data_IF_195835838592
#
_entry.id   IF_195835838592
#
_cell.length_a   1.000
_cell.length_b   1.000
_cell.length_c   1.000
_cell.angle_alpha   90.00
_cell.angle_beta   90.00
_cell.angle_gamma   90.00
#
_symmetry.space_group_name_H-M   'P 1'
#
loop_
_entity.id
_entity.type
_entity.pdbx_description
1 polymer ?
#
# COMPACT_ATOMS: atom_id res chain seq x y z
N UNK A 1 19.12 -71.29 -39.28
CA UNK A 1 20.05 -72.25 -39.07
C UNK A 1 19.15 -73.60 -39.23
N UNK A 2 19.32 -74.54 -40.32
CA UNK A 2 18.76 -75.61 -40.22
C UNK A 2 20.20 -76.87 -39.93
N UNK A 3 19.49 -77.52 -38.56
CA UNK A 3 20.15 -78.43 -38.40
C UNK A 3 20.85 -79.51 -39.02
N UNK A 4 21.63 -79.52 -39.21
CA UNK A 4 22.28 -80.85 -40.74
C UNK A 4 23.21 -81.70 -39.32
N UNK A 5 22.32 -83.25 -39.58
CA UNK A 5 22.57 -84.23 -39.40
C UNK A 5 23.80 -84.50 -38.93
N UNK A 6 24.39 -85.09 -38.05
CA UNK A 6 25.96 -85.34 -37.70
C UNK A 6 26.32 -87.06 -38.86
N UNK A 7 27.70 -86.75 -39.33
CA UNK A 7 28.52 -87.28 -40.31
C UNK A 7 29.26 -88.41 -39.41
N UNK A 8 28.84 -89.58 -39.48
CA UNK A 8 29.02 -90.76 -39.13
C UNK A 8 30.47 -91.48 -39.83
N UNK A 9 31.54 -90.28 -40.23
CA UNK A 9 32.65 -90.87 -41.12
C UNK A 9 34.09 -90.10 -40.18
N UNK A 10 34.40 -91.05 -39.58
CA UNK A 10 36.17 -91.45 -38.81
C UNK A 10 36.75 -90.83 -40.02
N UNK A 11 38.11 -89.80 -39.85
CA UNK A 11 38.50 -89.15 -40.18
C UNK A 11 39.60 -89.93 -41.35
N UNK A 12 40.16 -89.78 -42.81
CA UNK A 12 40.94 -90.34 -43.09
C UNK A 12 42.45 -89.13 -42.93
N UNK A 13 43.16 -90.17 -42.57
CA UNK A 13 44.41 -89.86 -42.38
C UNK A 13 45.62 -90.11 -43.74
N UNK A 14 46.09 -88.63 -44.47
CA UNK A 14 46.37 -89.22 -45.86
C UNK A 14 45.83 -89.86 -46.97
N UNK A 15 46.21 -90.80 -47.58
CA UNK A 15 45.36 -92.22 -48.95
C UNK A 15 45.21 -93.39 -48.28
N UNK A 16 44.99 -93.16 -47.18
CA UNK A 16 44.29 -94.89 -46.51
C UNK A 16 43.26 -94.94 -45.60
N UNK A 17 42.44 -95.24 -45.98
CA UNK A 17 40.83 -95.36 -45.39
C UNK A 17 40.98 -96.57 -44.38
N UNK A 18 41.15 -96.05 -42.88
CA UNK A 18 40.92 -96.11 -42.09
C UNK A 18 39.77 -97.49 -41.53
N UNK A 19 39.49 -98.51 -42.49
CA UNK A 19 37.52 -98.93 -42.43
C UNK A 19 38.37 -100.41 -41.84
N UNK A 20 38.16 -100.84 -40.72
CA UNK A 20 38.78 -102.31 -40.22
C UNK A 20 38.77 -103.15 -41.38
N UNK A 21 37.62 -103.30 -41.57
CA UNK A 21 36.92 -104.32 -42.58
C UNK A 21 38.15 -104.03 -43.81
N UNK A 22 38.05 -103.52 -44.35
CA UNK A 22 38.91 -102.86 -45.95
C UNK A 22 40.26 -102.93 -45.69
N UNK A 23 40.78 -102.86 -44.22
CA UNK A 23 42.36 -102.69 -44.30
C UNK A 23 42.39 -104.19 -43.86
N UNK A 24 41.72 -105.40 -43.41
CA UNK A 24 41.95 -106.54 -43.11
C UNK A 24 42.03 -107.18 -44.54
N UNK A 25 41.06 -107.09 -45.24
CA UNK A 25 41.20 -107.29 -46.96
C UNK A 25 42.52 -106.92 -47.81
N UNK A 26 42.58 -105.65 -47.48
CA UNK A 26 44.24 -105.04 -48.07
C UNK A 26 45.37 -105.59 -47.83
N UNK A 27 45.03 -106.11 -46.36
CA UNK A 27 46.45 -107.11 -45.66
C UNK A 27 46.73 -108.17 -46.68
N UNK A 28 45.24 -109.28 -46.32
CA UNK A 28 45.60 -110.54 -47.13
C UNK A 28 45.64 -110.38 -48.76
N UNK A 29 45.19 -109.44 -49.60
CA UNK A 29 45.60 -108.91 -50.82
C UNK A 29 47.35 -108.84 -50.77
N UNK A 30 47.55 -108.04 -50.18
CA UNK A 30 49.27 -108.15 -49.98
C UNK A 30 49.97 -109.04 -50.07
N UNK A 31 49.46 -109.93 -48.98
CA UNK A 31 50.08 -111.17 -48.48
C UNK A 31 50.02 -112.06 -49.74
N UNK A 32 49.06 -112.29 -50.33
CA UNK A 32 48.70 -113.43 -51.33
C UNK A 32 49.31 -112.64 -52.60
N UNK A 33 49.51 -111.33 -53.06
CA UNK A 33 50.40 -110.28 -54.01
C UNK A 33 51.80 -110.90 -53.38
N UNK A 34 52.50 -110.91 -52.51
CA UNK A 34 53.96 -111.31 -51.84
C UNK A 34 53.99 -113.10 -52.15
N UNK A 35 53.33 -113.85 -51.72
CA UNK A 35 53.80 -114.90 -52.44
C UNK A 35 53.18 -115.03 -54.05
N UNK A 36 52.47 -114.87 -55.20
CA UNK A 36 52.57 -114.71 -56.31
C UNK A 36 53.56 -113.88 -56.81
N UNK A 37 54.27 -113.49 -56.05
CA UNK A 37 55.52 -112.48 -57.26
C UNK A 37 56.23 -113.23 -57.83
N UNK A 38 56.31 -113.78 -59.25
CA UNK A 38 57.40 -114.19 -59.85
C UNK A 38 57.92 -113.25 -60.39
N UNK A 39 59.34 -112.57 -59.57
CA UNK A 39 60.50 -111.98 -60.49
C UNK A 39 61.13 -112.33 -61.53
N UNK A 40 60.41 -111.87 -62.26
CA UNK A 40 60.90 -112.08 -64.22
C UNK A 40 62.42 -111.62 -63.87
N UNK A 41 63.36 -112.82 -64.59
CA UNK A 41 65.21 -112.23 -64.23
C UNK A 41 65.10 -111.38 -65.40
N UNK A 42 65.59 -110.68 -65.08
CA UNK A 42 66.04 -108.82 -65.60
C UNK A 42 67.09 -108.96 -67.29
N UNK A 43 67.41 -110.50 -67.33
CA UNK A 43 67.81 -110.53 -69.05
C UNK A 43 67.13 -110.48 -70.01
N UNK A 44 65.69 -110.80 -70.06
CA UNK A 44 64.48 -110.87 -70.98
C UNK A 44 63.38 -109.68 -70.56
N UNK A 45 63.88 -108.33 -70.66
CA UNK A 45 63.66 -107.06 -70.78
C UNK A 45 64.47 -106.05 -71.23
N UNK A 46 63.78 -105.59 -72.69
CA UNK A 46 64.68 -104.71 -73.04
C UNK A 46 65.80 -104.00 -72.11
N UNK A 47 67.29 -103.52 -72.53
CA UNK A 47 67.66 -102.44 -71.61
C UNK A 47 67.16 -100.80 -72.23
N UNK A 48 66.69 -100.49 -71.84
CA UNK A 48 66.15 -99.05 -71.99
C UNK A 48 67.50 -98.21 -71.85
N UNK A 49 68.45 -98.02 -72.83
CA UNK A 49 69.47 -97.00 -72.91
C UNK A 49 69.59 -95.26 -72.59
N UNK A 50 70.64 -94.78 -72.21
CA UNK A 50 70.56 -93.57 -71.71
C UNK A 50 70.06 -92.48 -72.70
N UNK A 51 69.30 -92.78 -74.17
CA UNK A 51 69.06 -92.16 -75.26
C UNK A 51 67.17 -92.65 -74.66
N UNK A 52 66.93 -93.55 -74.04
CA UNK A 52 65.59 -94.01 -73.45
C UNK A 52 65.52 -92.94 -72.14
N UNK A 53 66.11 -92.95 -71.58
CA UNK A 53 65.76 -92.58 -70.09
C UNK A 53 65.92 -90.76 -70.46
N UNK A 54 66.71 -90.21 -70.96
CA UNK A 54 67.39 -89.12 -71.75
C UNK A 54 65.55 -88.28 -72.34
N UNK A 55 65.08 -89.32 -73.40
CA UNK A 55 63.42 -89.03 -73.83
C UNK A 55 62.63 -89.34 -73.13
N UNK A 56 62.51 -90.15 -71.85
CA UNK A 56 61.45 -89.96 -70.81
C UNK A 56 61.30 -88.91 -69.69
N UNK A 57 62.47 -88.33 -69.30
CA UNK A 57 62.81 -87.27 -68.45
C UNK A 57 62.78 -85.87 -69.41
N UNK A 58 62.62 -85.98 -70.89
CA UNK A 58 62.35 -84.88 -72.10
C UNK A 58 60.71 -84.85 -72.05
N UNK A 59 59.93 -86.02 -71.85
CA UNK A 59 58.51 -86.26 -71.83
C UNK A 59 58.33 -85.82 -70.28
N UNK A 60 59.11 -86.45 -69.21
CA UNK A 60 58.46 -85.95 -67.97
C UNK A 60 58.46 -84.47 -67.74
N UNK A 61 59.48 -84.24 -68.08
CA UNK A 61 59.80 -82.52 -68.25
C UNK A 61 58.81 -81.85 -69.06
N UNK A 62 58.39 -82.57 -70.15
CA UNK A 62 56.96 -81.53 -71.17
C UNK A 62 56.03 -81.85 -70.34
N UNK A 63 55.64 -83.07 -69.26
CA UNK A 63 54.44 -83.19 -69.05
C UNK A 63 54.07 -82.34 -67.99
N UNK A 64 55.29 -82.07 -67.23
CA UNK A 64 55.37 -81.31 -65.97
C UNK A 64 55.46 -79.33 -66.05
N UNK A 65 56.20 -79.82 -67.31
CA UNK A 65 56.01 -78.00 -67.79
C UNK A 65 54.28 -77.34 -68.28
N UNK A 66 53.94 -79.03 -69.26
CA UNK A 66 52.51 -78.68 -69.30
C UNK A 66 51.38 -78.44 -67.90
N UNK A 67 51.98 -79.00 -67.30
CA UNK A 67 51.16 -79.39 -65.89
C UNK A 67 51.12 -78.00 -64.82
N UNK A 68 52.32 -77.33 -64.81
CA UNK A 68 52.43 -76.06 -64.50
C UNK A 68 51.97 -75.33 -65.06
N UNK A 69 52.09 -74.97 -66.59
CA UNK A 69 50.97 -74.02 -66.90
C UNK A 69 49.73 -74.23 -66.76
N UNK A 70 49.03 -75.51 -66.82
CA UNK A 70 47.67 -75.48 -66.35
C UNK A 70 47.37 -75.29 -65.18
N UNK A 71 48.43 -75.46 -64.19
CA UNK A 71 47.97 -74.78 -62.72
C UNK A 71 48.16 -73.23 -62.29
N UNK A 72 49.37 -72.61 -63.28
CA UNK A 72 49.24 -70.93 -63.53
C UNK A 72 47.90 -71.10 -63.81
N UNK A 73 47.58 -71.19 -64.86
CA UNK A 73 46.17 -71.06 -65.78
C UNK A 73 44.97 -71.31 -64.63
N UNK A 74 45.00 -72.26 -63.85
CA UNK A 74 43.83 -72.63 -63.00
C UNK A 74 44.13 -71.53 -61.77
N UNK A 75 44.97 -71.32 -61.35
CA UNK A 75 45.44 -70.37 -60.40
C UNK A 75 45.03 -68.72 -61.03
N UNK A 76 45.39 -68.24 -61.79
CA UNK A 76 44.81 -67.07 -62.48
C UNK A 76 43.36 -66.91 -62.41
N UNK A 77 42.63 -68.07 -62.93
CA UNK A 77 41.08 -68.32 -62.91
C UNK A 77 40.54 -68.24 -61.34
N UNK A 78 41.37 -68.90 -60.62
CA UNK A 78 40.85 -68.67 -59.53
C UNK A 78 40.80 -67.18 -58.54
N UNK A 79 42.02 -66.91 -59.09
CA UNK A 79 42.03 -65.24 -58.24
C UNK A 79 41.09 -64.56 -58.62
N UNK A 80 40.70 -64.50 -59.90
CA UNK A 80 39.62 -63.81 -60.80
C UNK A 80 38.23 -64.13 -60.06
N UNK A 81 38.23 -65.29 -59.85
CA UNK A 81 36.58 -65.89 -59.19
C UNK A 81 37.02 -65.26 -57.66
N UNK A 82 38.09 -65.63 -56.87
CA UNK A 82 38.15 -64.78 -55.60
C UNK A 82 37.67 -63.37 -55.68
N UNK A 83 38.38 -62.70 -56.34
CA UNK A 83 38.09 -61.40 -56.78
C UNK A 83 37.18 -60.55 -56.83
N UNK A 84 36.50 -61.57 -57.38
CA UNK A 84 34.87 -61.02 -57.97
C UNK A 84 33.54 -61.46 -56.80
N UNK A 85 34.18 -62.47 -55.92
CA UNK A 85 33.36 -62.89 -55.02
C UNK A 85 33.86 -62.08 -53.69
N UNK A 86 35.24 -61.66 -53.62
CA UNK A 86 35.13 -60.26 -52.58
C UNK A 86 34.54 -58.74 -52.87
N UNK A 87 34.60 -58.58 -54.17
CA UNK A 87 33.49 -57.34 -54.85
C UNK A 87 32.07 -57.39 -54.76
N UNK A 88 31.83 -59.11 -54.70
CA UNK A 88 30.18 -59.47 -54.40
C UNK A 88 30.20 -59.29 -52.74
N UNK A 89 30.94 -59.70 -52.45
CA UNK A 89 30.72 -59.89 -50.68
C UNK A 89 30.96 -58.16 -50.20
N UNK A 90 31.62 -57.31 -50.30
CA UNK A 90 31.63 -55.79 -50.19
C UNK A 90 30.42 -54.90 -50.58
N UNK A 91 29.96 -55.38 -52.02
CA UNK A 91 28.90 -55.07 -52.32
C UNK A 91 27.13 -55.40 -51.78
N UNK A 92 27.71 -56.49 -50.81
CA UNK A 92 26.38 -57.18 -50.45
C UNK A 92 26.26 -56.66 -48.99
N UNK A 93 27.24 -56.31 -48.58
CA UNK A 93 27.66 -55.79 -46.88
C UNK A 93 27.32 -54.17 -47.31
N UNK A 94 27.40 -53.17 -48.43
CA UNK A 94 27.14 -52.09 -48.13
C UNK A 94 25.20 -52.20 -48.84
N UNK A 95 25.05 -52.79 -49.00
CA UNK A 95 23.48 -53.17 -49.50
C UNK A 95 22.53 -53.30 -48.01
N UNK A 96 23.35 -54.02 -47.44
CA UNK A 96 23.22 -54.23 -45.88
C UNK A 96 22.89 -53.38 -45.04
N UNK A 97 24.21 -52.58 -44.86
CA UNK A 97 24.02 -51.34 -43.94
C UNK A 97 23.50 -50.50 -44.88
N UNK A 98 23.37 -50.03 -45.93
CA UNK A 98 21.72 -49.35 -46.29
C UNK A 98 20.26 -49.60 -46.24
N UNK A 99 20.33 -51.20 -46.22
CA UNK A 99 18.87 -51.50 -45.53
C UNK A 99 18.94 -50.94 -43.96
N UNK A 100 19.75 -51.45 -43.63
CA UNK A 100 20.19 -50.99 -41.94
C UNK A 100 19.57 -49.91 -41.55
N UNK A 101 20.57 -48.74 -42.14
CA UNK A 101 20.50 -47.36 -41.85
C UNK A 101 18.57 -46.87 -42.34
N UNK A 102 17.64 -47.91 -43.53
CA UNK A 102 16.98 -47.50 -44.15
C UNK A 102 15.77 -47.96 -42.63
N UNK A 103 15.85 -49.47 -42.50
CA UNK A 103 15.07 -49.62 -41.18
C UNK A 103 15.38 -49.13 -39.86
N UNK A 104 16.39 -48.43 -39.51
CA UNK A 104 16.91 -47.67 -38.13
C UNK A 104 15.73 -46.58 -38.68
N UNK A 105 16.27 -45.98 -39.64
CA UNK A 105 15.56 -44.34 -39.70
C UNK A 105 13.55 -44.75 -39.56
N UNK A 106 13.09 -45.67 -40.41
CA UNK A 106 11.83 -46.03 -40.35
C UNK A 106 11.23 -46.80 -38.69
N UNK A 107 12.31 -46.88 -38.20
CA UNK A 107 11.81 -47.62 -36.88
C UNK A 107 11.70 -46.34 -36.12
N UNK A 108 12.45 -45.71 -36.31
CA UNK A 108 12.99 -43.73 -35.24
C UNK A 108 11.81 -43.20 -36.08
N UNK A 109 11.16 -43.01 -36.97
CA UNK A 109 9.80 -42.76 -37.98
C UNK A 109 8.69 -43.16 -37.28
N UNK A 110 8.40 -44.50 -36.90
CA UNK A 110 7.62 -44.56 -36.06
C UNK A 110 7.25 -44.63 -35.20
N UNK A 111 8.38 -44.77 -33.81
CA UNK A 111 8.41 -44.45 -32.70
C UNK A 111 7.76 -42.60 -32.70
N UNK A 112 8.42 -41.82 -33.39
CA UNK A 112 8.07 -40.17 -33.40
C UNK A 112 6.42 -40.48 -33.58
N UNK A 113 5.76 -40.86 -34.63
CA UNK A 113 4.63 -41.05 -34.78
C UNK A 113 3.70 -41.29 -33.80
N UNK A 114 4.09 -42.64 -33.10
CA UNK A 114 3.22 -43.07 -32.06
C UNK A 114 3.39 -42.52 -30.71
N UNK A 115 4.33 -41.88 -30.93
CA UNK A 115 4.65 -40.60 -29.88
C UNK A 115 3.82 -39.27 -30.23
N UNK A 116 3.44 -38.78 -31.06
CA UNK A 116 2.78 -37.72 -31.62
C UNK A 116 1.51 -38.02 -31.26
N UNK A 117 0.71 -39.48 -32.11
CA UNK A 117 -0.15 -39.72 -32.10
C UNK A 117 -1.03 -40.27 -30.58
N UNK A 118 -0.23 -40.81 -29.55
CA UNK A 118 -0.31 -40.74 -28.47
C UNK A 118 -0.67 -39.65 -27.76
N UNK A 119 0.34 -38.24 -28.08
CA UNK A 119 0.38 -37.16 -27.75
C UNK A 119 -1.26 -36.46 -28.01
N UNK A 120 -1.52 -36.57 -29.21
CA UNK A 120 -2.86 -36.57 -30.32
C UNK A 120 -4.33 -36.66 -29.29
N UNK A 121 -3.87 -38.09 -29.09
CA UNK A 121 -5.25 -39.03 -28.55
C UNK A 121 -5.48 -38.55 -27.00
N UNK A 122 -4.23 -38.24 -26.41
CA UNK A 122 -4.13 -37.32 -24.43
C UNK A 122 -4.63 -35.74 -24.59
N UNK A 123 -4.65 -35.04 -25.54
CA UNK A 123 -5.06 -33.96 -26.10
C UNK A 123 -6.71 -33.96 -26.08
N UNK A 124 -6.88 -35.16 -27.48
CA UNK A 124 -8.85 -35.33 -27.38
C UNK A 124 -9.17 -35.59 -26.17
N UNK A 125 -8.53 -36.41 -25.51
CA UNK A 125 -9.41 -37.05 -24.55
C UNK A 125 -9.56 -35.97 -23.02
N UNK A 126 -8.81 -34.83 -23.52
CA UNK A 126 -9.07 -34.01 -22.31
C UNK A 126 -10.24 -32.95 -22.83
N UNK A 127 -10.08 -32.95 -23.55
CA UNK A 127 -10.79 -31.97 -24.51
C UNK A 127 -12.65 -32.79 -24.80
N UNK A 128 -12.52 -34.00 -24.64
CA UNK A 128 -13.55 -34.63 -24.34
C UNK A 128 -14.36 -34.91 -23.10
N UNK A 129 -13.08 -34.82 -22.04
CA UNK A 129 -13.67 -34.60 -20.49
C UNK A 129 -14.27 -33.21 -20.28
N UNK A 130 -13.78 -31.96 -20.63
CA UNK A 130 -14.15 -30.66 -20.84
C UNK A 130 -15.88 -30.46 -21.26
N UNK A 131 -16.09 -31.27 -22.29
CA UNK A 131 -16.91 -31.06 -23.32
C UNK A 131 -18.25 -31.84 -22.50
N UNK A 132 -17.92 -32.83 -22.00
CA UNK A 132 -18.72 -34.15 -21.34
C UNK A 132 -19.21 -32.62 -19.90
N UNK A 133 -17.88 -32.48 -19.34
CA UNK A 133 -18.31 -31.39 -17.84
C UNK A 133 -19.62 -30.31 -18.62
N UNK A 134 -19.18 -29.40 -19.69
CA UNK A 134 -20.08 -28.75 -20.09
C UNK A 134 -21.69 -29.13 -20.92
N UNK A 135 -21.60 -30.51 -21.59
CA UNK A 135 -22.68 -31.26 -21.90
C UNK A 135 -23.53 -31.25 -20.69
N UNK A 136 -22.95 -31.92 -19.35
CA UNK A 136 -23.68 -31.85 -18.15
C UNK A 136 -24.44 -30.68 -17.78
N UNK A 137 -23.55 -30.12 -17.75
CA UNK A 137 -24.25 -28.17 -17.10
C UNK A 137 -25.25 -27.97 -18.20
N UNK A 138 -25.50 -27.61 -19.46
CA UNK A 138 -26.15 -27.72 -20.10
C UNK A 138 -26.85 -28.43 -20.36
N UNK A 139 -27.07 -29.88 -19.74
CA UNK A 139 -28.53 -30.66 -19.74
C UNK A 139 -29.18 -29.98 -18.04
N UNK A 140 -27.85 -29.91 -17.01
CA UNK A 140 -28.60 -29.47 -15.81
C UNK A 140 -29.81 -27.85 -16.09
N UNK A 141 -29.36 -27.29 -16.66
CA UNK A 141 -29.87 -25.98 -16.91
C UNK A 141 -31.17 -26.29 -18.60
N UNK A 142 -30.93 -27.29 -19.23
CA UNK A 142 -32.18 -27.38 -20.30
C UNK A 142 -33.25 -27.93 -19.30
N UNK A 143 -32.99 -29.05 -18.24
CA UNK A 143 -34.05 -28.91 -16.95
C UNK A 143 -34.43 -28.09 -16.13
N UNK A 144 -33.67 -26.79 -15.88
CA UNK A 144 -34.12 -25.79 -15.39
C UNK A 144 -34.85 -25.13 -16.08
N UNK A 145 -34.66 -24.85 -17.00
CA UNK A 145 -35.49 -24.23 -17.76
C UNK A 145 -36.52 -24.70 -18.64
N UNK A 146 -37.01 -26.12 -18.93
CA UNK A 146 -38.00 -27.11 -19.11
C UNK A 146 -38.81 -26.59 -17.53
N UNK A 147 -38.55 -26.82 -16.36
CA UNK A 147 -39.15 -26.63 -14.70
C UNK A 147 -39.64 -25.42 -14.66
N UNK A 148 -39.05 -24.03 -15.66
CA UNK A 148 -39.32 -22.86 -15.59
C UNK A 148 -40.52 -22.77 -16.60
N UNK A 149 -40.18 -23.20 -17.86
CA UNK A 149 -41.76 -23.34 -18.87
C UNK A 149 -42.64 -23.78 -18.41
N UNK A 150 -42.69 -24.83 -17.71
CA UNK A 150 -43.10 -25.87 -16.90
C UNK A 150 -44.51 -24.58 -15.89
N UNK A 151 -43.79 -23.60 -15.05
CA UNK A 151 -44.21 -22.73 -13.58
C UNK A 151 -44.73 -21.47 -14.59
N UNK A 152 -43.98 -21.62 -15.92
CA UNK A 152 -44.28 -20.03 -16.45
C UNK A 152 -45.63 -20.02 -17.43
N UNK A 153 -45.98 -21.72 -17.95
CA UNK A 153 -47.10 -21.96 -18.50
C UNK A 153 -48.24 -22.10 -17.27
N UNK A 154 -47.67 -22.27 -16.10
CA UNK A 154 -49.05 -22.30 -15.15
C UNK A 154 -49.33 -20.67 -14.72
N UNK A 155 -48.42 -19.91 -14.98
CA UNK A 155 -48.43 -18.47 -14.72
C UNK A 155 -49.41 -17.84 -15.46
N UNK A 156 -49.11 -18.01 -16.72
CA UNK A 156 -49.46 -17.81 -17.93
C UNK A 156 -51.07 -18.23 -17.64
N UNK A 157 -51.74 -19.31 -17.60
CA UNK A 157 -52.90 -19.63 -17.44
C UNK A 157 -53.69 -18.66 -16.00
N UNK A 158 -53.34 -18.84 -15.27
CA UNK A 158 -53.47 -17.84 -14.29
C UNK A 158 -53.49 -16.28 -14.77
N UNK A 159 -52.84 -15.95 -15.32
CA UNK A 159 -52.77 -14.70 -15.94
C UNK A 159 -54.24 -14.95 -17.23
N UNK A 160 -54.50 -15.63 -18.10
CA UNK A 160 -55.31 -15.62 -19.04
C UNK A 160 -56.73 -14.97 -18.61
N UNK A 161 -57.38 -15.42 -17.01
CA UNK A 161 -58.13 -14.48 -16.49
C UNK A 161 -58.25 -12.99 -16.82
N UNK A 162 -57.01 -12.45 -16.29
CA UNK A 162 -57.19 -11.21 -17.03
C UNK A 162 -56.91 -10.21 -18.32
N UNK A 163 -57.19 -11.52 -19.25
CA UNK A 163 -57.11 -11.45 -21.10
C UNK A 163 -58.85 -10.95 -20.98
N UNK A 164 -59.69 -12.45 -20.46
CA UNK A 164 -60.84 -12.24 -20.40
C UNK A 164 -61.41 -10.93 -19.89
N UNK A 165 -61.11 -10.13 -18.42
CA UNK A 165 -61.49 -9.14 -17.94
C UNK A 165 -61.18 -7.96 -18.89
N UNK A 166 -59.99 -8.02 -19.40
CA UNK A 166 -59.48 -6.81 -20.53
C UNK A 166 -60.45 -6.70 -21.84
N UNK A 167 -60.68 -8.06 -22.08
CA UNK A 167 -61.43 -8.17 -23.32
C UNK A 167 -63.21 -7.14 -23.08
N UNK A 168 -63.31 -7.77 -21.55
CA UNK A 168 -64.82 -7.05 -21.45
C UNK A 168 -64.39 -5.60 -20.73
N UNK A 169 -62.90 -4.78 -20.22
CA UNK A 169 -63.05 -3.77 -20.52
C UNK A 169 -62.87 -2.88 -21.75
N UNK A 170 -62.43 -3.33 -22.87
CA UNK A 170 -62.45 -2.96 -23.93
C UNK A 170 -63.83 -2.52 -24.51
N UNK A 171 -64.74 -3.80 -24.27
CA UNK A 171 -65.79 -3.75 -24.68
C UNK A 171 -66.71 -2.19 -24.26
N UNK A 172 -66.57 -1.88 -22.79
CA UNK A 172 -66.74 -0.93 -21.74
C UNK A 172 -66.14 0.08 -22.08
N UNK A 173 -65.41 0.28 -22.85
CA UNK A 173 -64.36 1.80 -22.66
C UNK A 173 -64.16 2.06 -24.31
N UNK A 174 -63.82 3.52 -24.32
CA UNK A 174 -63.33 3.95 -26.18
C UNK A 174 -62.13 3.51 -26.78
N UNK A 175 -61.58 2.53 -26.37
CA UNK A 175 -60.37 2.09 -26.39
C UNK A 175 -60.63 0.78 -27.73
N UNK A 176 -59.61 1.27 -28.82
CA UNK A 176 -59.94 0.39 -29.84
C UNK A 176 -59.39 -1.09 -30.03
N UNK A 177 -57.88 -1.01 -29.74
CA UNK A 177 -57.30 -2.26 -29.62
C UNK A 177 -56.71 -2.38 -28.08
N UNK A 178 -56.25 -3.62 -27.47
CA UNK A 178 -55.78 -3.99 -26.06
C UNK A 178 -53.95 -2.96 -26.20
N UNK A 179 -53.56 -3.43 -27.60
CA UNK A 179 -52.48 -2.36 -27.91
C UNK A 179 -52.50 -1.00 -27.43
N UNK A 180 -54.08 -0.10 -27.75
CA UNK A 180 -54.29 1.14 -27.78
C UNK A 180 -54.20 0.99 -25.92
N UNK A 181 -54.99 0.35 -25.47
CA UNK A 181 -54.86 0.40 -24.15
C UNK A 181 -53.81 0.15 -23.41
N UNK A 182 -52.52 -0.75 -23.46
CA UNK A 182 -51.58 -0.46 -23.00
C UNK A 182 -50.65 0.13 -23.88
N UNK A 183 -50.66 1.18 -24.85
CA UNK A 183 -49.71 1.90 -25.12
C UNK A 183 -50.04 3.45 -24.35
N UNK A 184 -51.51 3.35 -24.13
CA UNK A 184 -51.69 4.46 -23.02
C UNK A 184 -51.30 4.37 -21.83
N UNK A 185 -51.34 2.95 -21.05
CA UNK A 185 -51.14 2.83 -19.93
C UNK A 185 -49.65 3.11 -19.64
N UNK A 186 -48.50 2.48 -21.32
CA UNK A 186 -47.15 2.79 -21.51
C UNK A 186 -46.90 4.15 -21.29
N UNK A 187 -47.39 4.95 -21.90
CA UNK A 187 -47.35 6.44 -21.52
C UNK A 187 -47.62 7.15 -20.41
N UNK A 188 -49.17 6.74 -19.97
CA UNK A 188 -49.27 7.30 -18.29
C UNK A 188 -47.75 6.53 -17.63
N UNK A 189 -47.33 5.39 -17.76
CA UNK A 189 -46.37 4.91 -16.48
C UNK A 189 -44.78 6.13 -16.92
N UNK A 190 -44.65 5.92 -18.30
CA UNK A 190 -43.84 7.09 -18.66
C UNK A 190 -44.27 8.09 -18.16
N UNK A 191 -45.32 8.99 -18.33
CA UNK A 191 -45.56 10.33 -17.65
C UNK A 191 -44.87 9.90 -16.37
N UNK A 192 -45.45 9.53 -15.36
CA UNK A 192 -45.89 9.31 -13.95
C UNK A 192 -43.87 9.18 -13.42
N UNK A 193 -43.03 8.39 -14.30
CA UNK A 193 -41.70 8.37 -13.93
C UNK A 193 -41.11 9.71 -14.18
N UNK A 194 -41.29 10.49 -15.59
CA UNK A 194 -41.23 11.96 -15.22
C UNK A 194 -41.42 12.64 -14.53
N UNK A 195 -42.83 12.39 -14.28
CA UNK A 195 -43.28 13.25 -12.90
C UNK A 195 -42.51 12.90 -11.73
N UNK A 196 -42.35 12.08 -11.41
CA UNK A 196 -41.67 11.59 -10.36
C UNK A 196 -40.14 11.98 -10.59
N UNK A 197 -39.68 12.15 -11.29
CA UNK A 197 -38.00 12.41 -11.46
C UNK A 197 -37.94 14.25 -11.30
N UNK A 198 -39.09 14.64 -11.68
CA UNK A 198 -39.12 15.92 -11.82
C UNK A 198 -39.54 16.46 -10.06
N UNK A 199 -40.40 16.11 -9.51
CA UNK A 199 -40.78 15.61 -7.64
C UNK A 199 -39.17 15.84 -7.37
N UNK A 200 -38.38 15.24 -8.03
CA UNK A 200 -37.37 14.76 -7.10
C UNK A 200 -36.22 15.62 -7.35
N UNK A 201 -36.24 15.62 -8.35
CA UNK A 201 -35.45 17.49 -8.68
C UNK A 201 -35.59 18.62 -8.22
N UNK A 202 -37.35 18.65 -8.07
CA UNK A 202 -37.85 20.11 -6.68
C UNK A 202 -37.41 19.45 -5.53
N UNK A 203 -37.58 18.69 -5.14
CA UNK A 203 -37.05 18.32 -3.44
C UNK A 203 -35.91 18.39 -3.77
N UNK A 204 -34.51 18.30 -4.12
CA UNK A 204 -33.48 18.38 -4.05
C UNK A 204 -33.12 20.01 -4.10
N UNK A 205 -33.87 21.01 -4.99
CA UNK A 205 -33.76 22.20 -5.32
C UNK A 205 -34.13 22.58 -3.50
N UNK A 206 -35.71 22.26 -3.22
CA UNK A 206 -35.86 23.16 -2.08
C UNK A 206 -34.48 22.39 -0.71
N UNK A 207 -34.37 21.32 -0.99
CA UNK A 207 -33.38 21.11 0.01
C UNK A 207 -31.85 21.82 -0.20
N UNK A 208 -31.68 21.81 -0.71
CA UNK A 208 -30.54 22.87 -1.66
C UNK A 208 -30.83 24.58 -0.90
N UNK A 209 -32.04 24.99 -1.81
CA UNK A 209 -32.18 26.01 -0.51
C UNK A 209 -32.29 26.46 1.03
N UNK A 210 -33.15 25.19 1.43
CA UNK A 210 -33.12 24.80 2.92
C UNK A 210 -31.82 24.50 3.30
N UNK A 211 -30.79 24.26 3.36
CA UNK A 211 -29.15 24.46 3.28
C UNK A 211 -28.93 25.57 3.38
N UNK A 212 -28.85 26.50 2.74
CA UNK A 212 -28.47 27.85 1.84
C UNK A 212 -29.18 28.79 3.04
N UNK A 213 -30.15 28.44 3.57
CA UNK A 213 -30.80 29.13 4.45
C UNK A 213 -30.61 29.02 5.79
N UNK A 214 -30.40 27.64 6.57
CA UNK A 214 -29.72 27.33 7.27
C UNK A 214 -28.21 27.69 7.56
N UNK A 215 -27.17 27.67 6.49
CA UNK A 215 -26.16 28.10 6.69
C UNK A 215 -25.90 29.97 6.58
N UNK A 216 -26.92 30.41 5.75
CA UNK A 216 -26.95 31.79 5.69
C UNK A 216 -27.45 32.40 7.45
N UNK A 217 -28.90 31.97 8.06
CA UNK A 217 -29.07 31.79 8.95
C UNK A 217 -28.03 31.55 11.02
N UNK A 218 -27.43 30.77 9.84
CA UNK A 218 -25.48 30.03 10.97
C UNK A 218 -25.29 31.50 10.96
N UNK A 219 -24.46 32.07 9.67
CA UNK A 219 -23.56 32.93 10.08
C UNK A 219 -24.17 34.23 10.46
N UNK A 220 -25.37 34.48 10.10
CA UNK A 220 -26.12 35.73 10.75
C UNK A 220 -25.97 35.93 12.46
N UNK A 221 -26.65 34.74 13.10
CA UNK A 221 -26.04 33.98 14.13
C UNK A 221 -25.01 34.59 14.61
N UNK A 222 -24.01 34.00 14.08
CA UNK A 222 -22.61 34.13 14.38
C UNK A 222 -22.03 35.50 14.38
N UNK A 223 -22.45 36.45 13.47
CA UNK A 223 -22.06 37.60 13.24
C UNK A 223 -23.38 38.58 14.72
N UNK A 224 -24.34 38.14 15.07
CA UNK A 224 -24.85 38.59 16.39
C UNK A 224 -23.90 38.43 17.43
N UNK A 225 -23.63 37.66 18.03
CA UNK A 225 -22.66 36.93 18.35
C UNK A 225 -20.99 37.37 18.78
N UNK A 226 -20.94 38.24 17.52
CA UNK A 226 -19.50 38.47 17.74
C UNK A 226 -20.19 39.81 18.19
N UNK A 227 -20.73 40.46 17.19
CA UNK A 227 -21.35 41.89 17.70
C UNK A 227 -21.94 42.56 19.10
N UNK A 228 -22.18 41.27 20.18
CA UNK A 228 -22.34 40.86 21.41
C UNK A 228 -21.50 41.38 22.33
N UNK A 229 -20.18 40.31 21.81
CA UNK A 229 -18.49 40.00 22.22
C UNK A 229 -18.12 41.78 22.40
N UNK A 230 -17.87 42.40 21.08
CA UNK A 230 -17.93 43.38 20.89
C UNK A 230 -18.17 44.75 21.81
N UNK A 231 -19.61 44.49 22.26
CA UNK A 231 -20.58 45.25 22.69
C UNK A 231 -19.68 45.02 24.49
N UNK A 232 -19.77 44.20 24.96
CA UNK A 232 -19.38 43.40 25.90
C UNK A 232 -17.98 44.23 26.39
N UNK A 233 -17.08 43.81 24.90
CA UNK A 233 -15.40 44.69 25.12
C UNK A 233 -16.07 46.30 25.70
N UNK A 234 -16.84 46.99 24.93
CA UNK A 234 -16.93 48.05 25.02
C UNK A 234 -17.47 48.69 26.02
N UNK A 235 -18.59 47.87 26.59
CA UNK A 235 -19.03 47.92 27.87
C UNK A 235 -17.89 48.04 29.22
N UNK A 236 -17.07 47.02 28.97
CA UNK A 236 -15.94 46.71 30.31
C UNK A 236 -15.15 48.13 30.16
N UNK A 237 -14.91 48.44 28.89
CA UNK A 237 -13.93 50.11 28.65
C UNK A 237 -14.38 50.81 29.05
N UNK A 238 -15.91 50.77 28.95
CA UNK A 238 -16.62 52.24 29.51
C UNK A 238 -16.92 52.04 30.88
N UNK A 239 -17.29 51.05 31.45
CA UNK A 239 -16.64 51.08 33.29
C UNK A 239 -15.34 51.31 33.19
N UNK A 240 -14.39 50.53 33.08
CA UNK A 240 -13.33 50.85 33.37
C UNK A 240 -13.05 52.28 33.15
N UNK A 241 -13.53 52.96 32.38
CA UNK A 241 -12.77 54.67 31.80
C UNK A 241 -13.69 55.27 33.21
N UNK A 242 -14.86 54.81 33.19
CA UNK A 242 -15.67 55.67 34.07
C UNK A 242 -15.45 55.31 35.70
N UNK A 243 -15.15 54.26 35.89
CA UNK A 243 -14.39 54.58 37.39
C UNK A 243 -12.73 55.13 37.62
N UNK A 244 -12.04 55.34 36.75
CA UNK A 244 -10.51 56.04 36.64
C UNK A 244 -11.34 57.48 36.60
N UNK A 245 -12.63 57.92 35.73
CA UNK A 245 -12.49 59.43 36.22
C UNK A 245 -12.98 59.71 37.46
N UNK A 246 -13.76 58.73 38.17
CA UNK A 246 -14.09 59.11 39.45
C UNK A 246 -13.29 58.83 40.45
N UNK A 247 -12.14 58.39 40.37
CA UNK A 247 -11.46 58.12 41.13
C UNK A 247 -10.42 59.32 40.89
N UNK A 248 -10.21 59.91 39.88
CA UNK A 248 -9.86 61.39 39.44
C UNK A 248 -10.57 62.82 40.22
N UNK A 249 -11.83 62.28 39.67
CA UNK A 249 -12.79 63.07 40.77
C UNK A 249 -12.49 63.46 42.02
N UNK A 250 -12.74 62.02 42.81
CA UNK A 250 -12.09 61.85 44.39
C UNK A 250 -10.94 62.73 44.49
N UNK A 251 -9.82 62.22 43.93
CA UNK A 251 -8.65 62.74 44.16
C UNK A 251 -8.55 64.28 44.27
N UNK A 252 -9.38 64.68 42.97
CA UNK A 252 -9.51 66.36 42.78
C UNK A 252 -10.22 66.87 43.87
N UNK A 253 -11.69 66.28 44.39
CA UNK A 253 -12.20 66.54 45.53
C UNK A 253 -11.49 66.96 46.55
N UNK A 254 -10.74 65.90 47.28
CA UNK A 254 -10.04 66.40 48.37
C UNK A 254 -8.69 67.03 48.19
N UNK A 255 -8.21 67.17 46.77
CA UNK A 255 -7.11 68.45 46.87
C UNK A 255 -7.61 69.83 47.13
N UNK A 256 -9.25 70.09 46.36
CA UNK A 256 -9.90 71.11 46.62
C UNK A 256 -10.17 71.26 47.63
N UNK A 257 -10.46 70.22 48.59
CA UNK A 257 -10.82 70.73 50.05
C UNK A 257 -9.76 71.10 51.04
N UNK A 258 -8.68 70.19 50.53
CA UNK A 258 -7.23 70.61 50.99
C UNK A 258 -6.75 71.79 50.73
N UNK A 259 -7.18 72.38 49.08
CA UNK A 259 -6.83 73.93 49.36
C UNK A 259 -7.52 74.64 49.97
N UNK A 260 -8.43 74.79 50.10
CA UNK A 260 -9.88 75.43 50.76
C UNK A 260 -9.83 75.38 52.46
N UNK A 261 -9.19 74.30 52.71
CA UNK A 261 -9.11 74.63 54.48
C UNK A 261 -7.86 74.93 54.52
N UNK A 262 -6.68 75.30 53.62
CA UNK A 262 -5.10 75.52 53.79
C UNK A 262 -5.84 77.63 53.59
N UNK A 263 -6.58 77.54 52.69
CA UNK A 263 -6.67 78.89 52.01
C UNK A 263 -7.35 79.55 53.44
N UNK A 264 -8.42 79.03 54.02
CA UNK A 264 -9.17 79.17 55.09
C UNK A 264 -8.52 79.44 56.19
N UNK A 265 -7.11 78.67 56.53
CA UNK A 265 -6.92 78.96 57.74
C UNK A 265 -5.32 79.90 57.72
N UNK A 266 -4.88 80.22 56.12
CA UNK A 266 -4.03 81.27 55.99
C UNK A 266 -5.07 82.72 56.34
N UNK A 267 -6.26 83.08 55.62
CA UNK A 267 -7.28 83.88 55.84
C UNK A 267 -7.22 83.99 57.40
N UNK A 268 -6.97 83.21 58.52
CA UNK A 268 -7.50 83.06 59.48
C UNK A 268 -6.65 83.23 60.70
N UNK A 269 -5.43 83.05 59.75
CA UNK A 269 -4.19 83.43 60.59
C UNK A 269 -3.52 85.10 60.67
N UNK A 270 -3.85 85.41 59.06
CA UNK A 270 -4.06 86.95 58.60
C UNK A 270 -4.72 87.89 59.37
N UNK A 271 -6.44 87.19 59.33
CA UNK A 271 -7.53 88.38 60.89
C UNK A 271 -6.37 88.12 62.20
N UNK A 272 -6.07 87.38 62.36
CA UNK A 272 -5.20 86.83 64.01
C UNK A 272 -4.51 87.77 64.53
N UNK A 273 -3.43 87.97 63.16
CA UNK A 273 -2.16 88.98 63.27
C UNK A 273 -3.32 90.56 63.12
N UNK A 274 -3.84 90.45 62.48
CA UNK A 274 -4.54 91.95 61.88
C UNK A 274 -4.70 92.42 63.97
N UNK A 275 -6.03 91.75 63.81
CA UNK A 275 -6.20 91.50 65.04
C UNK A 275 -5.79 91.96 66.24
N UNK A 276 -3.93 90.91 66.66
CA UNK A 276 -3.87 91.32 67.46
C UNK A 276 -2.62 92.86 67.49
N UNK A 277 -2.64 93.03 66.21
CA UNK A 277 -1.79 94.19 65.62
C UNK A 277 -2.87 95.92 66.39
N UNK A 278 -4.32 95.39 66.24
CA UNK A 278 -5.23 96.03 66.58
C UNK A 278 -5.04 96.93 68.25
N UNK A 279 -4.77 95.34 68.86
CA UNK A 279 -5.08 95.32 70.54
C UNK A 279 -4.00 95.93 70.37
N UNK A 280 -2.74 96.04 70.30
CA UNK A 280 -1.50 96.56 70.54
C UNK A 280 -1.73 97.95 70.62
N UNK A 281 -2.38 98.60 68.86
CA UNK A 281 -1.95 99.76 68.82
C UNK A 281 -3.01 100.72 69.76
N UNK A 282 -4.14 99.92 69.81
CA UNK A 282 -5.23 100.26 71.02
C UNK A 282 -4.94 100.84 71.95
N UNK A 283 -4.26 99.77 72.66
CA UNK A 283 -3.06 99.73 73.87
C UNK A 283 -2.42 101.11 74.00
N UNK A 284 -1.35 101.33 73.30
CA UNK A 284 -0.66 102.35 73.06
C UNK A 284 -1.39 103.92 72.48
N UNK A 285 -2.53 103.63 72.05
CA UNK A 285 -3.55 104.98 71.69
C UNK A 285 -2.71 105.45 70.48
N UNK A 286 -2.26 104.58 69.76
CA UNK A 286 -1.48 105.09 68.20
C UNK A 286 -2.70 104.81 67.38
N UNK A 287 -2.96 105.80 66.11
CA UNK A 287 -3.64 105.44 65.04
C UNK A 287 -2.93 103.90 64.29
N UNK A 288 -3.40 103.28 64.07
CA UNK A 288 -3.79 102.31 63.00
C UNK A 288 -3.22 103.00 61.64
N UNK A 289 -1.73 102.20 61.20
CA UNK A 289 -1.14 102.95 60.07
C UNK A 289 -1.06 101.83 58.87
N UNK A 290 -0.93 100.56 59.40
CA UNK A 290 -0.63 99.48 58.29
C UNK A 290 -2.26 98.84 57.80
N UNK A 291 -2.00 98.05 56.92
CA UNK A 291 -2.68 97.62 56.08
C UNK A 291 -2.70 96.29 56.21
N UNK A 292 -4.18 95.55 56.33
CA UNK A 292 -4.42 93.97 56.25
C UNK A 292 -3.74 93.40 55.87
N UNK A 293 -3.31 93.66 54.64
CA UNK A 293 -2.25 92.82 53.71
C UNK A 293 -0.94 93.11 54.15
N UNK A 294 -0.48 93.90 54.47
CA UNK A 294 0.95 94.71 55.43
C UNK A 294 1.56 93.26 56.63
N UNK A 295 1.38 91.86 56.23
CA UNK A 295 1.66 91.63 57.50
C UNK A 295 2.98 91.18 58.01
N UNK A 296 3.89 91.27 57.17
CA UNK A 296 5.49 91.91 57.52
C UNK A 296 5.45 92.57 58.26
N UNK A 297 5.09 93.94 57.98
CA UNK A 297 5.19 95.59 58.68
C UNK A 297 4.07 94.97 60.28
N UNK A 298 2.82 94.29 60.05
CA UNK A 298 2.17 94.31 61.41
C UNK A 298 3.35 93.39 62.52
N UNK A 299 3.64 92.33 61.95
CA UNK A 299 4.55 91.29 63.01
C UNK A 299 5.73 91.70 63.22
N UNK A 300 6.56 92.47 62.74
CA UNK A 300 7.41 93.64 63.10
C UNK A 300 7.05 94.75 64.22
N UNK A 301 5.94 95.56 63.86
CA UNK A 301 5.41 95.94 65.24
C UNK A 301 4.94 95.05 66.02
N UNK A 302 4.56 94.27 65.90
CA UNK A 302 3.81 93.49 67.42
C UNK A 302 4.96 92.89 68.12
N UNK A 303 6.03 92.28 67.34
CA UNK A 303 7.45 91.89 67.35
C UNK A 303 8.18 93.20 68.57
N UNK A 304 8.51 94.15 67.89
CA UNK A 304 9.15 95.25 68.92
C UNK A 304 8.36 95.54 70.06
N UNK A 305 6.99 95.35 69.57
CA UNK A 305 6.18 95.81 70.90
C UNK A 305 6.01 95.00 72.33
N UNK A 306 6.15 93.65 71.61
CA UNK A 306 5.88 92.29 72.62
C UNK A 306 7.48 92.63 73.67
N UNK A 307 8.48 92.77 72.47
CA UNK A 307 10.20 93.44 73.18
C UNK A 307 9.60 94.06 74.08
N UNK A 308 9.31 95.89 74.32
CA UNK A 308 8.81 96.50 74.84
C UNK A 308 7.91 96.22 76.13
N UNK A 309 7.59 95.40 75.94
CA UNK A 309 6.41 94.72 77.06
C UNK A 309 7.22 93.72 77.73
N UNK A 310 8.05 93.02 77.38
CA UNK A 310 9.12 91.60 78.04
C UNK A 310 9.66 92.85 78.62
N UNK A 311 10.48 94.16 78.48
CA UNK A 311 11.18 95.10 78.80
C UNK A 311 10.35 95.64 80.37
N UNK A 312 9.11 96.46 80.43
CA UNK A 312 8.60 96.90 80.97
C UNK A 312 8.29 95.89 82.26
N UNK A 313 7.87 94.15 81.79
CA UNK A 313 7.79 93.14 82.70
C UNK A 313 8.65 92.99 83.74
N UNK A 314 10.02 92.92 83.09
CA UNK A 314 11.29 92.61 83.80
C UNK A 314 11.52 93.60 84.77
N UNK A 315 11.95 95.24 83.71
CA UNK A 315 11.44 96.28 84.94
C UNK A 315 10.61 96.24 85.90
N UNK A 316 9.33 95.95 85.77
CA UNK A 316 8.42 95.71 86.74
C UNK A 316 8.34 94.65 87.80
N UNK A 317 9.27 93.49 87.41
CA UNK A 317 9.24 92.61 88.55
C UNK A 317 10.46 93.05 89.39
N UNK A 318 11.73 93.65 88.46
CA UNK A 318 13.02 94.43 89.40
C UNK A 318 12.41 95.35 90.36
N UNK A 319 11.53 96.26 90.14
CA UNK A 319 10.48 97.28 91.05
C UNK A 319 9.84 96.33 91.88
N UNK A 320 9.54 95.37 91.84
CA UNK A 320 8.28 94.51 92.66
C UNK A 320 9.51 93.77 93.68
N UNK A 321 10.30 93.81 93.00
CA UNK A 321 11.95 93.06 94.24
C UNK A 321 12.45 94.21 94.70
N UNK A 322 12.08 95.00 94.49
CA UNK A 322 12.98 96.08 95.35
C UNK A 322 11.66 96.87 96.21
N UNK A 323 10.41 96.99 96.04
CA UNK A 323 9.66 96.78 97.01
C UNK A 323 9.09 95.86 97.63
N UNK A 324 8.79 94.98 97.20
CA UNK A 324 8.50 94.01 98.09
C UNK A 324 9.19 93.30 99.17
N UNK A 325 10.36 93.80 99.58
CA UNK A 325 10.98 93.79 100.84
C UNK A 325 10.34 94.39 102.07
N UNK A 326 9.28 95.24 101.75
CA UNK A 326 8.86 96.49 102.74
C UNK A 326 7.28 96.16 102.79
N UNK A 327 6.58 95.52 102.50
CA UNK A 327 5.31 95.20 102.68
C UNK A 327 4.14 93.55 103.20
N UNK A 328 4.89 93.19 104.09
CA UNK A 328 3.37 92.32 104.83
C UNK A 328 2.55 93.15 105.00
N UNK A 329 1.35 92.63 104.91
CA UNK A 329 -0.04 93.01 105.05
C UNK A 329 -1.19 92.56 103.37
N UNK A 330 -1.46 91.47 104.47
CA UNK A 330 -3.29 91.47 104.10
C UNK A 330 -3.75 91.05 102.59
N UNK A 331 -4.55 89.63 102.69
CA UNK A 331 -6.05 89.59 102.32
C UNK A 331 -6.48 89.05 101.14
N UNK A 332 -6.20 87.98 101.66
CA UNK A 332 -7.82 86.91 101.02
C UNK A 332 -8.53 86.67 99.68
N UNK A 333 -8.48 85.64 99.69
CA UNK A 333 -9.69 84.70 98.66
C UNK A 333 -10.81 85.53 98.12
N UNK A 334 -11.04 85.14 96.78
CA UNK A 334 -12.18 84.96 96.12
C UNK A 334 -12.19 83.48 94.93
N UNK A 335 -13.10 82.70 94.87
CA UNK A 335 -13.62 82.24 93.98
C UNK A 335 -13.14 81.37 92.42
N UNK A 336 -13.32 80.35 92.63
CA UNK A 336 -13.52 79.48 91.40
C UNK A 336 -14.40 78.26 91.82
N UNK A 337 -15.44 78.12 91.37
CA UNK A 337 -16.19 76.83 91.44
C UNK A 337 -16.77 76.78 89.98
N UNK A 338 -16.68 74.93 89.64
CA UNK A 338 -17.47 74.37 88.72
C UNK A 338 -17.41 74.47 87.26
N UNK A 339 -17.19 73.41 86.88
CA UNK A 339 -17.02 72.24 85.49
C UNK A 339 -18.65 72.14 85.56
N UNK A 340 -19.01 71.82 83.95
CA UNK A 340 -19.94 71.63 83.85
C UNK A 340 -18.95 70.68 82.67
N UNK A 341 -19.34 69.73 82.17
CA UNK A 341 -20.28 68.63 81.56
C UNK A 341 -21.14 69.31 80.37
N UNK A 342 -21.02 67.77 79.72
CA UNK A 342 -21.58 67.45 78.02
C UNK A 342 -20.41 66.88 77.85
N UNK A 343 -20.67 66.07 77.10
CA UNK A 343 -21.05 64.96 76.67
C UNK A 343 -20.59 64.09 75.28
N UNK A 344 -20.12 63.24 75.54
CA UNK A 344 -19.70 62.63 73.77
C UNK A 344 -20.78 61.92 73.26
N UNK A 345 -20.90 62.27 72.26
CA UNK A 345 -22.01 61.23 71.53
C UNK A 345 -21.72 61.75 69.84
N UNK A 346 -20.68 60.50 69.32
CA UNK A 346 -20.20 60.42 67.95
C UNK A 346 -20.12 59.33 67.51
N UNK A 347 -20.67 58.27 67.23
CA UNK A 347 -21.22 57.15 65.72
C UNK A 347 -19.57 56.63 65.60
#
# INVERSE_FOLDING_TARGET
MPRTKPTLKLGVYGSFDINPEQAVTSFFESKQQDELYFKKPLWDVPREGLQHEAIENEREFLEMSSQQEIFKRKAAIQKKINERRIEDMHHTQEKLREKFIDTNSFLKECSNKLERTDGEIAKELAKQKIYKEEIEVFEKDKKKLAAFELKFKEVVKDFEIYVDVFSEVIENSDYESFDDLTMNIDSLLSTQIEISEREQQLVKGIEHVRQTMIDSTAKAAQRIIELNDELAELESHYNQARTETLKWENTLATAKDFIAENEKQTITLVDSIQHLYHLLTTRNDEKVKLKKFDVGGQLDYIRDEIEILEDIIKRAHHKMEKEGQSMLGEGSNRFQNNVDKGSDLSD
#
